data_IF_590795047080
#
_entry.id   IF_590795047080
#
_cell.length_a   1.000
_cell.length_b   1.000
_cell.length_c   1.000
_cell.angle_alpha   90.00
_cell.angle_beta   90.00
_cell.angle_gamma   90.00
#
_symmetry.space_group_name_H-M   'P 1'
#
loop_
_entity.id
_entity.type
_entity.pdbx_description
1 polymer ?
#
# COMPACT_ATOMS: atom_id res chain seq x y z
N UNK A 1 73.77 1.05 3.02
CA UNK A 1 73.98 2.23 3.28
C UNK A 1 73.70 3.08 2.03
N UNK A 2 72.84 4.18 2.32
CA UNK A 2 72.48 5.53 2.09
C UNK A 2 71.60 5.44 0.79
N UNK A 3 70.82 5.61 0.42
CA UNK A 3 69.69 6.56 0.63
C UNK A 3 70.35 8.07 -0.93
N UNK A 4 68.94 8.60 -1.40
CA UNK A 4 68.72 9.77 -2.17
C UNK A 4 68.09 9.35 -3.99
N UNK A 5 67.19 9.83 -4.22
CA UNK A 5 65.86 10.99 -3.56
C UNK A 5 64.81 10.64 -4.83
N UNK A 6 63.70 12.03 -4.19
CA UNK A 6 63.22 13.04 -4.59
C UNK A 6 61.82 12.24 -5.69
N UNK A 7 60.69 11.77 -4.49
CA UNK A 7 60.07 13.14 -4.70
C UNK A 7 58.76 12.88 -6.21
N UNK A 8 57.72 12.30 -5.85
CA UNK A 8 56.34 13.17 -6.86
C UNK A 8 55.10 13.04 -6.05
N UNK A 9 54.62 14.30 -5.44
CA UNK A 9 53.59 13.91 -5.08
C UNK A 9 52.81 14.61 -6.36
N UNK A 10 51.19 14.24 -6.37
CA UNK A 10 50.04 14.59 -7.15
C UNK A 10 49.14 13.64 -6.96
N UNK A 11 48.05 14.25 -5.99
CA UNK A 11 46.79 14.88 -6.46
C UNK A 11 45.54 14.05 -7.12
N UNK A 12 44.47 13.66 -6.34
CA UNK A 12 43.29 13.83 -6.29
C UNK A 12 42.70 13.25 -7.62
N UNK A 13 41.76 12.44 -8.15
CA UNK A 13 40.54 12.41 -8.48
C UNK A 13 39.56 11.23 -7.77
N UNK A 14 38.70 11.66 -6.33
CA UNK A 14 37.55 11.42 -6.32
C UNK A 14 36.55 11.13 -7.83
N UNK A 15 36.20 10.49 -8.50
CA UNK A 15 35.16 10.48 -9.00
C UNK A 15 33.90 9.67 -8.29
N UNK A 16 33.40 10.09 -7.95
CA UNK A 16 32.31 9.88 -6.66
C UNK A 16 31.20 10.50 -7.49
N UNK A 17 30.89 9.78 -8.34
CA UNK A 17 29.48 10.35 -9.57
C UNK A 17 28.33 9.76 -8.33
N UNK A 18 28.12 10.63 -7.50
CA UNK A 18 26.55 11.31 -6.96
C UNK A 18 26.07 11.19 -8.31
N UNK A 19 24.83 10.17 -8.13
CA UNK A 19 23.59 10.72 -9.16
C UNK A 19 22.77 11.13 -8.07
N UNK A 20 22.39 12.45 -8.31
CA UNK A 20 21.33 12.94 -7.85
C UNK A 20 20.13 12.28 -8.50
N UNK A 21 19.86 11.44 -8.07
CA UNK A 21 18.38 10.77 -8.27
C UNK A 21 17.65 11.50 -7.90
N UNK A 22 17.11 12.20 -9.09
CA UNK A 22 15.89 13.31 -8.12
C UNK A 22 14.53 12.56 -7.32
N UNK A 23 14.95 12.81 -5.48
CA UNK A 23 13.82 12.36 -4.49
C UNK A 23 12.58 12.21 -5.10
N UNK A 24 12.07 12.09 -5.92
CA UNK A 24 10.22 11.67 -6.10
C UNK A 24 10.20 10.36 -5.15
N UNK A 25 9.02 10.27 -4.40
CA UNK A 25 9.09 8.84 -3.95
C UNK A 25 8.81 8.57 -5.31
N UNK A 26 9.15 7.30 -5.76
CA UNK A 26 8.40 6.37 -7.15
C UNK A 26 6.52 6.67 -6.63
N UNK A 27 5.98 6.66 -7.77
CA UNK A 27 4.57 6.28 -7.89
C UNK A 27 4.36 4.69 -7.43
N UNK A 28 3.04 4.79 -6.74
CA UNK A 28 3.00 3.60 -6.46
C UNK A 28 2.26 2.63 -7.77
N UNK A 29 2.34 1.40 -7.97
CA UNK A 29 1.80 0.71 -8.80
C UNK A 29 1.19 -0.51 -9.06
N UNK A 30 0.03 -0.96 -8.84
CA UNK A 30 -0.66 -2.32 -8.60
C UNK A 30 0.36 -3.24 -8.58
N UNK A 31 1.05 -3.35 -9.30
CA UNK A 31 1.92 -4.50 -8.86
C UNK A 31 3.05 -4.88 -8.05
N UNK A 32 3.64 -3.17 -7.47
CA UNK A 32 4.01 -3.33 -6.18
C UNK A 32 3.12 -3.75 -5.28
N UNK A 33 1.90 -3.04 -5.28
CA UNK A 33 1.00 -3.80 -3.83
C UNK A 33 0.87 -4.89 -4.08
N UNK A 34 0.84 -5.97 -5.29
CA UNK A 34 0.19 -6.93 -5.63
C UNK A 34 1.36 -8.12 -5.21
N UNK A 35 2.86 -7.43 -5.07
CA UNK A 35 4.03 -8.25 -4.54
C UNK A 35 4.53 -7.94 -2.46
N UNK A 36 3.10 -7.33 -2.31
CA UNK A 36 2.84 -7.15 -1.18
C UNK A 36 1.90 -8.35 -0.07
N UNK A 37 2.87 -8.50 1.18
CA UNK A 37 1.67 -9.80 1.98
C UNK A 37 0.44 -9.10 1.78
N UNK A 38 -0.11 -8.10 2.01
CA UNK A 38 -1.10 -7.38 2.13
C UNK A 38 -2.59 -7.89 1.03
N UNK A 39 -1.46 -8.08 -0.57
CA UNK A 39 -1.99 -8.09 -1.73
C UNK A 39 -2.27 -9.57 -1.48
N UNK A 40 -2.05 -10.31 -1.08
CA UNK A 40 -2.66 -11.98 -0.31
C UNK A 40 -3.17 -12.16 0.34
N UNK A 41 -3.87 -11.17 1.59
CA UNK A 41 -4.17 -11.39 2.64
C UNK A 41 -5.84 -11.90 2.55
N UNK A 42 -6.32 -13.02 2.27
CA UNK A 42 -7.36 -13.76 2.11
C UNK A 42 -7.94 -13.94 3.52
N UNK A 43 -8.91 -14.12 3.76
CA UNK A 43 -9.98 -15.12 4.91
C UNK A 43 -9.70 -16.55 4.34
N UNK A 44 -9.48 -17.43 5.43
CA UNK A 44 -8.81 -19.13 4.92
C UNK A 44 -10.34 -19.86 4.00
N UNK A 45 -9.65 -20.49 3.43
CA UNK A 45 -10.34 -21.14 2.58
C UNK A 45 -11.39 -20.35 1.16
N UNK A 46 -11.00 -19.03 1.22
CA UNK A 46 -11.89 -18.14 0.35
C UNK A 46 -11.15 -18.41 -1.14
N UNK A 47 -11.56 -18.44 -2.36
CA UNK A 47 -11.29 -18.23 -3.76
C UNK A 47 -11.13 -16.96 -4.08
N UNK A 48 -10.21 -16.51 -5.11
CA UNK A 48 -10.35 -15.82 -5.89
C UNK A 48 -11.09 -15.52 -7.27
N UNK A 49 -12.06 -14.69 -7.10
CA UNK A 49 -12.78 -14.07 -8.29
C UNK A 49 -12.55 -13.64 -9.48
N UNK A 50 -11.89 -12.62 -8.93
CA UNK A 50 -11.48 -11.56 -9.85
C UNK A 50 -10.40 -10.28 -9.38
N UNK A 51 -9.54 -9.56 -10.14
CA UNK A 51 -8.73 -8.96 -9.54
C UNK A 51 -8.53 -7.36 -10.41
N UNK A 52 -8.82 -6.48 -9.66
CA UNK A 52 -8.77 -5.11 -10.24
C UNK A 52 -7.56 -4.22 -9.83
N UNK A 53 -6.82 -3.23 -10.84
CA UNK A 53 -5.86 -2.86 -9.91
C UNK A 53 -5.43 -1.58 -10.88
N UNK A 54 -4.77 -0.56 -10.10
CA UNK A 54 -4.96 0.99 -10.43
C UNK A 54 -3.75 1.29 -9.85
N UNK A 55 -2.96 1.66 -11.25
CA UNK A 55 -1.49 2.60 -10.71
C UNK A 55 -2.12 3.96 -9.65
N UNK A 56 -0.96 4.16 -8.98
CA UNK A 56 -1.13 5.80 -8.84
C UNK A 56 -0.71 6.51 -10.22
N UNK A 57 -1.63 7.75 -10.18
CA UNK A 57 -1.72 8.45 -11.95
C UNK A 57 -2.75 9.75 -11.39
N UNK A 58 -1.89 11.04 -11.73
CA UNK A 58 -2.31 11.79 -11.89
C UNK A 58 -3.54 12.11 -12.87
N UNK A 59 -4.74 13.09 -12.13
CA UNK A 59 -6.07 12.98 -13.17
C UNK A 59 -5.89 14.93 -13.31
N UNK A 60 -7.12 15.52 -13.59
CA UNK A 60 -7.44 16.74 -13.88
C UNK A 60 -8.52 16.96 -12.15
N UNK A 61 -8.65 16.23 -11.38
CA UNK A 61 -9.09 15.99 -10.54
C UNK A 61 -8.41 15.76 -9.23
N UNK A 62 -6.96 15.33 -9.42
CA UNK A 62 -6.06 15.20 -8.43
C UNK A 62 -5.39 14.02 -8.39
N UNK A 63 -4.27 13.30 -8.35
CA UNK A 63 -4.23 12.35 -7.78
C UNK A 63 -4.56 11.07 -7.30
N UNK A 64 -5.20 10.24 -8.40
CA UNK A 64 -5.14 8.59 -7.62
C UNK A 64 -4.28 7.72 -7.12
N UNK A 65 -4.98 7.30 -6.04
CA UNK A 65 -3.99 6.38 -5.73
C UNK A 65 -3.30 4.67 -6.39
N UNK A 66 -2.53 4.46 -5.68
CA UNK A 66 -1.94 2.94 -6.28
C UNK A 66 -3.19 2.09 -5.86
N UNK A 67 -3.90 1.03 -6.12
CA UNK A 67 -4.91 0.07 -5.25
C UNK A 67 -4.91 -1.33 -5.89
N UNK A 68 -5.32 -2.27 -5.24
CA UNK A 68 -5.18 -3.83 -5.52
C UNK A 68 -6.92 -3.77 -5.01
N UNK A 69 -7.82 -4.13 -5.86
CA UNK A 69 -8.96 -4.65 -5.47
C UNK A 69 -9.36 -6.07 -5.90
N UNK A 70 -9.47 -6.85 -4.64
CA UNK A 70 -9.96 -8.68 -4.93
C UNK A 70 -11.14 -8.74 -4.41
N UNK A 71 -11.97 -9.47 -5.51
CA UNK A 71 -13.58 -9.93 -5.08
C UNK A 71 -12.88 -11.31 -4.36
N UNK A 72 -14.02 -11.72 -3.22
CA UNK A 72 -13.60 -12.98 -3.22
C UNK A 72 -14.90 -13.96 -2.79
N UNK A 73 -14.69 -15.11 -2.76
CA UNK A 73 -15.92 -16.21 -2.57
C UNK A 73 -15.28 -16.95 -1.34
N UNK A 74 -16.20 -17.23 -0.20
CA UNK A 74 -16.12 -17.72 0.75
C UNK A 74 -17.27 -18.43 1.42
N UNK A 75 -17.14 -19.64 2.07
CA UNK A 75 -18.72 -20.03 2.76
C UNK A 75 -18.47 -19.67 4.18
N UNK A 76 -17.37 -19.00 4.38
CA UNK A 76 -17.68 -18.10 6.22
C UNK A 76 -18.76 -17.36 5.68
N UNK A 77 -19.65 -17.06 7.33
CA UNK A 77 -20.70 -16.27 7.23
C UNK A 77 -19.94 -14.11 7.06
N UNK A 78 -19.98 -13.42 6.71
CA UNK A 78 -19.80 -11.97 6.75
C UNK A 78 -18.81 -11.57 8.02
N UNK A 79 -20.12 -12.33 9.15
CA UNK A 79 -19.45 -11.52 10.88
C UNK A 79 -18.25 -12.24 11.13
N UNK A 80 -17.82 -13.92 10.90
CA UNK A 80 -16.86 -14.75 10.80
C UNK A 80 -15.87 -13.78 9.80
N UNK A 81 -15.76 -13.52 8.56
CA UNK A 81 -14.45 -12.82 7.87
C UNK A 81 -14.36 -11.24 8.59
N UNK A 82 -15.32 -10.88 8.71
CA UNK A 82 -14.72 -9.60 9.54
C UNK A 82 -14.14 -9.89 11.18
N UNK A 83 -14.53 -10.82 11.75
CA UNK A 83 -13.95 -11.22 13.00
C UNK A 83 -12.49 -11.41 12.49
N UNK A 84 -11.81 -12.29 11.80
CA UNK A 84 -10.84 -12.81 11.44
C UNK A 84 -9.80 -11.34 11.14
N UNK A 85 -10.70 -11.01 9.91
CA UNK A 85 -9.48 -9.51 9.45
C UNK A 85 -9.30 -8.57 10.54
N UNK A 86 -10.17 -8.70 11.31
CA UNK A 86 -9.58 -7.87 12.68
C UNK A 86 -8.77 -7.90 13.46
N UNK A 87 -8.41 -9.27 13.70
CA UNK A 87 -7.85 -9.96 14.70
C UNK A 87 -6.72 -10.04 13.74
N UNK A 88 -6.69 -10.64 12.85
CA UNK A 88 -5.14 -10.60 11.65
C UNK A 88 -4.79 -9.16 11.14
N UNK A 89 -5.32 -8.62 10.77
CA UNK A 89 -5.21 -7.07 10.66
C UNK A 89 -4.17 -5.98 11.74
N UNK A 90 -5.15 -6.73 12.84
CA UNK A 90 -4.61 -5.98 14.27
C UNK A 90 -2.82 -6.66 14.58
N UNK A 91 -3.16 -7.98 14.48
CA UNK A 91 -1.43 -8.46 14.64
C UNK A 91 -0.55 -7.96 13.84
N UNK A 92 -0.64 -7.40 12.60
CA UNK A 92 -0.02 -6.72 11.64
C UNK A 92 -0.31 -5.20 11.52
N UNK A 93 0.01 -4.44 13.01
CA UNK A 93 -0.39 -3.50 13.19
C UNK A 93 -0.80 -2.43 12.29
N UNK A 94 -2.14 -2.76 11.83
CA UNK A 94 -3.21 -2.02 11.58
C UNK A 94 -4.15 -1.87 12.27
N UNK A 95 -4.40 -0.55 12.22
CA UNK A 95 -5.69 0.10 13.56
C UNK A 95 -6.77 0.23 12.63
N UNK A 96 -8.05 -0.69 13.03
CA UNK A 96 -10.01 -0.42 12.74
C UNK A 96 -9.88 1.04 12.77
N UNK A 97 -10.17 2.06 11.77
CA UNK A 97 -10.73 2.94 11.70
C UNK A 97 -12.39 3.81 11.63
N UNK A 98 -12.98 2.76 10.89
CA UNK A 98 -14.25 2.49 9.94
C UNK A 98 -14.76 1.65 9.87
N UNK A 99 -16.13 1.41 10.74
CA UNK A 99 -16.92 0.36 10.29
C UNK A 99 -18.45 0.92 10.26
N UNK A 100 -18.91 0.18 9.04
CA UNK A 100 -20.08 0.78 8.35
C UNK A 100 -20.89 -0.49 8.30
N UNK A 101 -22.04 -0.70 8.27
CA UNK A 101 -22.92 -1.22 8.36
C UNK A 101 -24.81 -1.37 8.02
N UNK A 102 -24.47 -0.71 6.63
CA UNK A 102 -25.29 -1.06 5.91
C UNK A 102 -25.41 -0.39 4.33
N UNK A 103 -25.68 -1.11 3.62
CA UNK A 103 -25.77 -0.79 2.25
C UNK A 103 -24.47 -0.14 1.39
N UNK A 104 -23.67 -1.30 1.43
CA UNK A 104 -22.03 -1.15 1.21
C UNK A 104 -21.12 -1.40 2.56
N UNK A 105 -21.68 -2.81 2.89
CA UNK A 105 -20.90 -2.73 4.74
C UNK A 105 -19.28 -2.83 3.79
N UNK A 106 -18.61 -2.04 5.00
CA UNK A 106 -17.30 -2.38 5.12
C UNK A 106 -16.65 -2.48 6.02
N UNK A 107 -15.54 -2.53 6.62
CA UNK A 107 -14.68 -1.98 8.15
C UNK A 107 -12.91 -1.47 7.12
N UNK A 108 -12.93 -0.65 7.56
CA UNK A 108 -11.81 0.05 7.15
C UNK A 108 -10.47 0.30 8.14
N UNK A 109 -9.37 -0.26 7.79
CA UNK A 109 -8.08 -0.35 8.35
C UNK A 109 -6.92 0.40 7.61
N UNK A 110 -6.01 0.88 8.96
CA UNK A 110 -5.02 2.03 8.71
C UNK A 110 -3.88 1.46 9.09
N UNK A 111 -2.66 2.03 8.36
CA UNK A 111 -1.59 1.63 8.95
C UNK A 111 -0.50 2.78 8.52
N UNK A 112 0.33 3.29 9.37
CA UNK A 112 1.47 4.01 8.92
C UNK A 112 0.22 5.46 8.31
N UNK A 113 1.03 6.33 7.34
CA UNK A 113 0.54 8.24 7.15
C UNK A 113 -0.14 7.54 5.61
N UNK A 114 0.32 6.57 5.01
CA UNK A 114 -0.56 6.31 3.27
C UNK A 114 -1.31 4.79 3.24
N UNK A 115 -1.08 3.91 4.33
CA UNK A 115 -1.91 2.97 3.80
C UNK A 115 -3.05 2.57 4.42
N UNK A 116 -4.07 1.95 3.37
CA UNK A 116 -5.08 1.91 3.40
C UNK A 116 -5.68 0.55 3.17
N UNK A 117 -6.16 -0.39 4.09
CA UNK A 117 -6.99 -1.72 3.89
C UNK A 117 -8.13 -2.16 4.07
N UNK A 118 -9.38 -2.09 3.35
CA UNK A 118 -10.59 -1.94 3.40
C UNK A 118 -11.16 -4.17 3.07
N UNK A 119 -12.12 -4.10 3.75
CA UNK A 119 -12.71 -5.43 3.71
C UNK A 119 -14.33 -5.07 3.51
N UNK A 120 -14.98 -5.14 2.08
CA UNK A 120 -16.25 -4.90 2.01
C UNK A 120 -17.01 -6.53 1.81
N UNK A 121 -18.34 -6.40 2.48
CA UNK A 121 -19.17 -7.52 1.80
C UNK A 121 -20.02 -7.08 0.97
N UNK A 122 -20.03 -7.95 -0.14
CA UNK A 122 -20.69 -7.58 -1.51
C UNK A 122 -22.26 -7.78 -1.13
N UNK A 123 -22.04 -9.47 -1.61
CA UNK A 123 -23.63 -10.01 -1.43
C UNK A 123 -23.44 -11.58 -0.70
N UNK A 124 -24.38 -12.16 -0.07
CA UNK A 124 -24.16 -13.81 1.00
C UNK A 124 -23.25 -14.18 -0.20
N UNK A 125 -22.10 -15.13 0.53
CA UNK A 125 -20.72 -15.89 -0.06
C UNK A 125 -19.44 -14.96 -0.69
N UNK A 126 -19.67 -13.81 -0.99
CA UNK A 126 -18.62 -12.75 -1.48
C UNK A 126 -18.47 -11.77 -0.87
N UNK A 127 -17.32 -11.39 -0.80
CA UNK A 127 -16.52 -10.10 -0.13
C UNK A 127 -15.65 -9.48 -1.12
N UNK A 128 -14.88 -8.04 -0.74
CA UNK A 128 -14.12 -7.67 -1.31
C UNK A 128 -12.76 -7.50 -0.21
N UNK A 129 -11.32 -7.29 -0.68
CA UNK A 129 -10.58 -6.61 0.23
C UNK A 129 -9.87 -6.00 -1.27
N UNK A 130 -9.97 -4.43 -0.06
CA UNK A 130 -9.15 -3.09 -1.23
C UNK A 130 -7.76 -2.84 -0.25
N UNK A 131 -6.76 -2.99 -1.20
CA UNK A 131 -5.17 -2.76 -0.48
C UNK A 131 -4.82 -1.62 -1.37
N UNK A 132 -4.84 -0.28 -0.85
CA UNK A 132 -4.21 0.75 -1.13
C UNK A 132 -3.20 1.60 -0.70
N UNK A 133 -2.43 2.42 -1.34
CA UNK A 133 -1.31 3.41 -0.71
C UNK A 133 -1.50 4.89 -1.43
N UNK A 134 -2.06 5.81 -0.23
CA UNK A 134 -2.42 6.70 -0.40
C UNK A 134 -0.77 7.74 -1.57
N UNK A 135 -1.37 8.56 -2.42
CA UNK A 135 0.12 9.25 -2.93
C UNK A 135 0.38 10.13 -2.02
N UNK A 136 2.30 10.33 -2.04
CA UNK A 136 2.45 10.81 -0.98
C UNK A 136 2.52 12.32 -0.34
N UNK A 137 1.83 12.92 -1.23
CA UNK A 137 1.46 14.47 -1.35
C UNK A 137 0.50 14.41 -0.43
N UNK A 138 -0.21 13.54 0.15
CA UNK A 138 -1.95 13.63 0.68
C UNK A 138 -1.89 12.43 1.68
N UNK A 139 -0.61 12.24 1.67
CA UNK A 139 -0.48 11.41 3.64
C UNK A 139 -0.68 12.15 4.57
N UNK A 140 -2.26 11.36 5.01
CA UNK A 140 -2.14 11.82 6.26
C UNK A 140 -1.91 10.85 7.65
N UNK A 141 -1.76 11.45 9.12
CA UNK A 141 -1.54 10.49 9.58
C UNK A 141 -2.91 10.65 10.94
N UNK A 142 -3.37 9.43 11.45
CA UNK A 142 -3.52 8.27 10.53
C UNK A 142 -4.22 8.70 9.12
N UNK A 143 -3.94 8.03 7.44
CA UNK A 143 -4.73 7.81 6.63
C UNK A 143 -7.09 7.85 6.78
N UNK A 144 -7.14 9.15 6.19
CA UNK A 144 -8.59 9.44 6.09
C UNK A 144 -9.26 8.43 5.18
N UNK A 145 -10.57 8.10 5.60
CA UNK A 145 -11.55 7.80 3.99
C UNK A 145 -11.72 8.57 3.07
N UNK A 146 -11.37 10.29 3.12
CA UNK A 146 -11.62 11.04 2.06
C UNK A 146 -9.96 10.66 1.17
N UNK A 147 -9.04 9.94 1.88
CA UNK A 147 -7.89 9.79 0.52
C UNK A 147 -8.33 9.12 -0.35
N UNK A 148 -9.69 8.30 -0.35
CA UNK A 148 -9.50 7.35 -1.23
C UNK A 148 -10.59 7.95 -2.37
N UNK A 149 -11.04 9.51 -2.39
CA UNK A 149 -11.56 9.80 -3.43
C UNK A 149 -10.69 10.91 -4.59
N UNK A 150 -9.75 11.05 -4.49
CA UNK A 150 -8.66 12.15 -4.99
C UNK A 150 -7.85 12.38 -4.17
N UNK A 151 -6.57 13.28 -4.61
CA UNK A 151 -5.27 13.99 -3.97
C UNK A 151 -5.67 15.29 -4.69
N UNK A 152 -6.60 16.09 -4.51
CA UNK A 152 -6.43 17.41 -5.11
C UNK A 152 -7.09 18.67 -4.34
#
# INVERSE_FOLDING_TARGET
MNFRGFLVQIVMALAATAVIVSCGTPAVTADALAKRPEGHLFYPGSQLINTSRQDEHPSEGGTYMGMLTQELSASASTDQIYSWYLTELQARGWTLRQTERVNGSYDLFTRGDRELFQVGAEKPGMYATRFAIVPAPCATNPPTQRAFVNCG
#
